data_IF_223898191675
#
_entry.id   IF_223898191675
#
_cell.length_a   1.000
_cell.length_b   1.000
_cell.length_c   1.000
_cell.angle_alpha   90.00
_cell.angle_beta   90.00
_cell.angle_gamma   90.00
#
_symmetry.space_group_name_H-M   'P 1'
#
loop_
_entity.id
_entity.type
_entity.pdbx_description
1 polymer ?
#
# COMPACT_ATOMS: atom_id res chain seq x y z
N UNK A 1 -0.28 1.66 5.62
CA UNK A 1 -1.45 1.99 4.83
C UNK A 1 -0.95 1.15 3.33
N UNK A 2 -1.88 -0.14 3.04
CA UNK A 2 -1.74 -1.21 1.93
C UNK A 2 -2.32 -0.36 0.74
N UNK A 3 -1.71 -0.47 -0.46
CA UNK A 3 -2.04 0.18 -1.65
C UNK A 3 -1.93 -0.35 -2.82
N UNK A 4 -3.10 -0.85 -3.44
CA UNK A 4 -3.11 -2.03 -4.81
C UNK A 4 -3.61 -1.46 -5.79
N UNK A 5 -2.87 -1.72 -6.57
CA UNK A 5 -3.03 -1.70 -8.42
C UNK A 5 -3.71 -2.72 -8.99
N UNK A 6 -4.99 -2.20 -9.38
CA UNK A 6 -5.89 -3.10 -10.15
C UNK A 6 -6.04 -3.04 -11.47
N UNK A 7 -5.79 -3.84 -12.52
CA UNK A 7 -6.39 -4.28 -13.67
C UNK A 7 -7.79 -4.43 -13.62
N UNK A 8 -8.29 -3.58 -13.98
CA UNK A 8 -10.69 -3.37 -13.85
C UNK A 8 -11.29 -3.94 -14.97
N UNK A 9 -11.46 -5.73 -14.75
CA UNK A 9 -12.54 -6.26 -15.77
C UNK A 9 -13.59 -5.76 -15.77
N UNK A 10 -14.36 -5.24 -16.11
CA UNK A 10 -16.11 -4.71 -16.36
C UNK A 10 -16.58 -4.33 -15.56
N UNK A 11 -17.22 -3.45 -15.55
CA UNK A 11 -18.29 -2.37 -14.45
C UNK A 11 -17.74 -1.54 -13.99
N UNK A 12 -18.93 -0.44 -13.91
CA UNK A 12 -18.27 0.73 -13.19
C UNK A 12 -17.27 0.99 -12.92
N UNK A 13 -16.28 1.78 -13.42
CA UNK A 13 -14.69 2.08 -13.11
C UNK A 13 -14.92 3.06 -12.06
N UNK A 14 -14.48 2.51 -10.46
CA UNK A 14 -14.47 3.25 -9.31
C UNK A 14 -12.56 3.26 -9.35
N UNK A 15 -12.40 4.71 -9.89
CA UNK A 15 -10.49 4.99 -10.21
C UNK A 15 -10.33 4.77 -8.46
N UNK A 16 -11.04 4.52 -7.61
CA UNK A 16 -10.31 4.67 -6.12
C UNK A 16 -11.23 3.98 -5.50
N UNK A 17 -11.02 2.97 -4.78
CA UNK A 17 -11.87 2.07 -3.61
C UNK A 17 -10.88 2.22 -2.81
N UNK A 18 -11.84 2.36 -1.39
CA UNK A 18 -11.18 2.60 0.23
C UNK A 18 -11.94 1.86 0.79
N UNK A 19 -10.97 0.83 1.48
CA UNK A 19 -11.83 -0.67 2.24
C UNK A 19 -11.03 -0.32 3.49
N UNK A 20 -11.62 -0.81 4.91
CA UNK A 20 -11.21 -0.56 5.74
C UNK A 20 -10.67 -2.32 6.30
N UNK A 21 -9.53 -2.23 6.80
CA UNK A 21 -8.99 -3.65 6.93
C UNK A 21 -9.06 -4.10 8.10
N UNK A 22 -9.42 -5.17 8.38
CA UNK A 22 -9.51 -6.05 9.68
C UNK A 22 -8.28 -6.82 9.97
N UNK A 23 -8.24 -7.46 10.81
CA UNK A 23 -7.10 -8.90 11.24
C UNK A 23 -7.40 -9.65 9.97
N UNK A 24 -8.28 -10.08 9.91
CA UNK A 24 -8.59 -11.25 8.50
C UNK A 24 -8.17 -10.61 7.24
N UNK A 25 -8.75 -9.02 6.99
CA UNK A 25 -7.87 -8.58 5.76
C UNK A 25 -6.64 -8.84 5.30
N UNK A 26 -5.81 -8.77 6.54
CA UNK A 26 -4.24 -8.33 6.13
C UNK A 26 -3.78 -9.99 6.25
N UNK A 27 -4.12 -10.49 6.94
CA UNK A 27 -3.52 -12.09 6.91
C UNK A 27 -4.03 -12.61 5.10
N UNK A 28 -4.71 -12.26 4.71
CA UNK A 28 -4.90 -12.54 3.39
C UNK A 28 -4.17 -12.03 2.57
N UNK A 29 -3.46 -10.92 2.49
CA UNK A 29 -2.34 -10.16 1.98
C UNK A 29 -0.58 -10.99 2.17
N UNK A 30 -0.69 -10.77 3.67
CA UNK A 30 0.53 -11.76 3.91
C UNK A 30 0.81 -13.05 3.04
N UNK A 31 -0.68 -14.08 3.38
CA UNK A 31 -0.24 -15.48 2.88
C UNK A 31 -0.61 -15.27 1.15
N UNK A 32 -0.77 -14.32 0.25
CA UNK A 32 -0.70 -14.15 -1.08
C UNK A 32 0.77 -13.57 -1.12
N UNK A 33 1.23 -12.87 -0.34
CA UNK A 33 2.55 -12.81 -0.46
C UNK A 33 3.58 -13.54 -0.35
N UNK A 34 3.42 -14.30 0.70
CA UNK A 34 4.19 -16.03 1.06
C UNK A 34 4.01 -16.73 -0.16
N UNK A 35 2.74 -16.74 -0.72
CA UNK A 35 2.63 -17.59 -1.78
C UNK A 35 3.16 -17.75 -3.02
N UNK A 36 3.11 -16.22 -3.24
CA UNK A 36 3.55 -15.12 -4.01
C UNK A 36 5.40 -15.85 -4.43
N UNK A 37 5.89 -15.56 -2.95
CA UNK A 37 7.20 -15.82 -3.08
C UNK A 37 7.76 -17.18 -3.38
N UNK A 38 6.93 -17.77 -2.11
CA UNK A 38 7.08 -19.52 -2.36
C UNK A 38 6.79 -20.03 -3.92
N UNK A 39 5.80 -19.43 -4.67
CA UNK A 39 5.91 -19.85 -6.33
C UNK A 39 6.58 -19.39 -6.87
N UNK A 40 7.64 -18.19 -6.63
CA UNK A 40 8.33 -17.67 -6.98
C UNK A 40 9.85 -18.20 -6.94
N UNK A 41 9.99 -19.12 -6.46
CA UNK A 41 11.04 -20.22 -5.61
C UNK A 41 10.34 -21.23 -6.71
N UNK A 42 9.20 -21.80 -6.81
CA UNK A 42 9.08 -22.40 -7.55
C UNK A 42 8.64 -22.64 -8.64
N UNK A 43 8.38 -21.51 -9.34
CA UNK A 43 8.33 -20.84 -10.42
C UNK A 43 9.24 -20.88 -10.99
N UNK A 44 10.54 -21.18 -10.22
CA UNK A 44 12.12 -20.57 -10.57
C UNK A 44 12.63 -22.26 -11.27
N UNK A 45 11.72 -23.16 -10.60
CA UNK A 45 11.85 -24.51 -11.07
C UNK A 45 11.35 -25.35 -11.64
N UNK A 46 9.97 -24.77 -11.87
CA UNK A 46 8.79 -25.09 -12.73
C UNK A 46 8.45 -24.28 -14.01
N UNK A 47 8.98 -24.34 -15.34
CA UNK A 47 8.78 -23.64 -16.22
C UNK A 47 6.67 -23.08 -16.71
N UNK A 48 6.48 -22.20 -15.78
CA UNK A 48 5.19 -21.93 -16.03
C UNK A 48 3.80 -22.22 -15.88
N UNK A 49 2.74 -22.40 -15.48
CA UNK A 49 1.32 -22.42 -15.77
C UNK A 49 0.27 -21.87 -14.75
N UNK A 50 -0.61 -21.67 -14.92
CA UNK A 50 -1.84 -21.40 -14.17
C UNK A 50 -2.34 -19.31 -14.12
N UNK A 51 -0.65 -18.70 -14.18
CA UNK A 51 -0.46 -17.66 -13.18
C UNK A 51 -0.92 -16.58 -13.93
N UNK A 52 -1.14 -16.61 -15.45
CA UNK A 52 -1.67 -15.99 -16.20
C UNK A 52 -2.99 -14.42 -16.10
N UNK A 53 -3.42 -14.47 -15.71
CA UNK A 53 -4.22 -13.54 -14.65
C UNK A 53 -3.60 -12.50 -13.88
N UNK A 54 -2.88 -13.05 -13.13
CA UNK A 54 -1.79 -12.51 -12.01
C UNK A 54 -0.40 -12.51 -12.45
N UNK A 55 -0.15 -13.16 -13.79
CA UNK A 55 1.03 -12.71 -14.16
C UNK A 55 1.81 -11.29 -14.64
N UNK A 56 2.11 -10.49 -14.66
CA UNK A 56 2.35 -9.46 -14.82
C UNK A 56 3.63 -9.59 -14.16
N UNK A 57 4.95 -9.89 -14.82
CA UNK A 57 6.02 -10.32 -14.53
C UNK A 57 6.86 -8.95 -13.87
N UNK A 58 7.87 -9.28 -12.47
CA UNK A 58 8.62 -8.81 -12.54
C UNK A 58 8.60 -7.36 -11.28
N UNK A 59 7.80 -7.79 -10.14
CA UNK A 59 8.02 -7.15 -8.69
C UNK A 59 6.74 -7.67 -7.83
N UNK A 60 7.22 -9.17 -6.81
CA UNK A 60 5.96 -9.35 -6.28
C UNK A 60 6.07 -9.01 -4.68
N UNK A 61 7.57 -8.23 -4.70
CA UNK A 61 7.55 -7.75 -3.50
C UNK A 61 7.42 -6.18 -2.81
N UNK A 62 5.92 -6.15 -1.72
CA UNK A 62 5.63 -4.95 -1.70
C UNK A 62 6.57 -4.18 -1.37
N UNK A 63 6.47 -2.75 -1.55
CA UNK A 63 7.31 -1.56 -0.83
C UNK A 63 6.82 -0.61 -0.29
N UNK A 64 7.37 -0.22 0.51
CA UNK A 64 7.10 1.39 1.20
C UNK A 64 6.64 2.28 0.60
N UNK A 65 5.43 3.09 0.30
CA UNK A 65 5.42 4.39 -0.12
C UNK A 65 4.99 5.16 1.24
N UNK A 66 6.00 6.59 0.97
CA UNK A 66 6.06 7.53 1.99
C UNK A 66 5.61 8.72 1.45
N UNK A 67 4.50 9.60 2.12
CA UNK A 67 4.27 10.77 1.50
C UNK A 67 4.04 11.72 2.46
N UNK A 68 4.07 12.93 2.44
CA UNK A 68 4.46 14.64 2.85
C UNK A 68 5.63 14.37 3.45
N UNK A 69 6.07 15.11 4.85
CA UNK A 69 7.43 15.14 5.71
C UNK A 69 8.30 13.46 5.04
N UNK A 70 8.82 12.84 4.85
CA UNK A 70 8.52 11.15 4.84
C UNK A 70 10.14 11.02 4.92
N UNK A 71 10.91 12.36 5.67
CA UNK A 71 12.15 12.11 6.39
C UNK A 71 11.85 12.43 7.85
N UNK A 72 10.98 13.00 8.45
CA UNK A 72 10.12 13.16 9.86
C UNK A 72 9.28 11.72 9.94
N UNK A 73 8.83 11.35 9.17
CA UNK A 73 7.85 9.88 8.42
C UNK A 73 9.04 8.78 9.25
N UNK A 74 9.87 8.91 8.38
CA UNK A 74 10.67 7.36 8.44
C UNK A 74 11.36 7.39 9.87
N UNK A 75 11.68 9.04 10.87
CA UNK A 75 12.36 8.70 11.72
C UNK A 75 11.56 8.44 13.09
N UNK A 76 10.38 8.79 12.85
CA UNK A 76 9.42 8.66 13.75
C UNK A 76 9.00 7.08 13.63
N UNK A 77 8.89 6.30 12.92
CA UNK A 77 8.49 5.17 12.86
C UNK A 77 9.87 4.22 12.32
N UNK A 78 10.63 4.75 12.57
CA UNK A 78 12.10 3.66 12.27
C UNK A 78 12.03 3.24 11.08
N UNK A 79 11.87 3.94 9.59
CA UNK A 79 12.42 3.18 8.37
C UNK A 79 13.46 3.56 8.10
N UNK A 80 14.45 2.98 7.38
CA UNK A 80 15.91 3.37 6.54
C UNK A 80 15.38 4.27 5.41
N UNK A 81 16.51 5.18 4.93
CA UNK A 81 16.54 5.62 3.81
C UNK A 81 16.07 4.99 2.96
N UNK A 82 16.21 4.05 2.32
CA UNK A 82 15.90 2.96 1.33
C UNK A 82 14.61 2.23 1.44
N UNK A 83 13.98 2.48 2.61
CA UNK A 83 12.65 2.08 2.50
C UNK A 83 11.80 2.99 2.49
N UNK A 84 12.14 4.39 3.29
CA UNK A 84 11.23 5.86 2.99
C UNK A 84 11.46 6.03 1.44
N UNK A 85 12.47 6.09 0.42
CA UNK A 85 12.94 5.83 -1.05
C UNK A 85 11.66 4.89 -1.96
N UNK A 86 10.81 4.04 -1.44
CA UNK A 86 10.53 2.76 -1.81
C UNK A 86 11.20 1.76 -2.01
N UNK A 87 11.62 1.00 -0.61
CA UNK A 87 12.42 0.26 -0.78
C UNK A 87 11.70 -0.63 -0.20
N UNK A 88 11.76 -2.46 -0.48
CA UNK A 88 11.10 -3.38 0.26
C UNK A 88 10.29 -3.15 1.31
N UNK A 89 9.27 -3.67 1.27
CA UNK A 89 8.43 -3.75 2.65
C UNK A 89 8.19 -5.14 3.00
N UNK A 90 8.79 -5.52 4.29
CA UNK A 90 9.16 -7.07 5.13
C UNK A 90 7.62 -7.16 5.34
N UNK A 91 6.92 -8.09 5.24
CA UNK A 91 5.63 -8.64 5.03
C UNK A 91 5.33 -8.95 6.76
N UNK A 92 6.52 -9.21 8.19
CA UNK A 92 6.46 -9.68 9.36
C UNK A 92 6.08 -7.96 9.64
N UNK A 93 7.08 -7.20 9.31
CA UNK A 93 6.92 -5.87 9.91
C UNK A 93 5.98 -4.92 9.76
N UNK A 94 5.44 -5.28 8.32
CA UNK A 94 3.77 -4.76 7.76
C UNK A 94 2.86 -5.47 8.63
N UNK A 95 3.00 -7.12 9.03
CA UNK A 95 1.95 -7.45 10.25
C UNK A 95 1.83 -7.08 11.43
N UNK A 96 2.89 -6.68 11.60
CA UNK A 96 3.30 -6.61 13.30
C UNK A 96 3.01 -5.01 13.41
N UNK A 97 2.59 -3.93 12.47
CA UNK A 97 2.51 -2.46 12.90
C UNK A 97 0.81 -2.86 12.12
N UNK A 98 0.02 -3.61 11.01
CA UNK A 98 -1.12 -3.93 11.07
C UNK A 98 -2.20 -4.43 12.57
N UNK A 99 -1.45 -5.22 13.28
CA UNK A 99 -2.06 -6.09 13.98
C UNK A 99 -1.74 -6.23 15.45
N UNK A 100 -0.70 -5.44 15.61
CA UNK A 100 -0.27 -4.32 17.04
C UNK A 100 -0.50 -2.95 17.13
N UNK A 101 -0.35 -2.65 16.34
CA UNK A 101 -0.08 -0.86 16.25
C UNK A 101 1.31 -0.01 16.24
N UNK A 102 2.34 -0.98 16.18
CA UNK A 102 3.77 -0.90 16.47
C UNK A 102 3.94 -0.71 15.71
N UNK A 103 5.26 -0.27 15.25
CA UNK A 103 6.46 0.88 14.10
C UNK A 103 7.33 -0.13 14.33
N UNK A 104 8.12 -0.19 13.42
CA UNK A 104 9.58 -0.68 13.50
C UNK A 104 10.66 -0.52 14.67
N UNK A 105 10.56 0.51 14.92
CA UNK A 105 11.62 1.20 16.13
C UNK A 105 10.69 0.76 17.68
N UNK A 106 9.54 -0.16 17.50
CA UNK A 106 8.58 -0.34 18.38
C UNK A 106 7.63 0.31 19.33
N UNK A 107 7.91 2.09 18.75
CA UNK A 107 6.78 2.32 18.94
C UNK A 107 4.91 2.48 18.88
N UNK A 108 4.40 2.44 19.72
CA UNK A 108 3.01 1.89 19.35
C UNK A 108 2.22 3.64 19.86
N UNK A 109 1.48 2.59 19.02
CA UNK A 109 -0.31 3.72 19.17
C UNK A 109 -1.00 3.44 20.23
N UNK A 110 -2.49 3.48 20.20
CA UNK A 110 -3.31 3.07 21.01
C UNK A 110 -3.77 1.55 20.34
N UNK A 111 -3.93 1.15 21.62
CA UNK A 111 -4.21 -0.84 21.59
C UNK A 111 -5.35 -0.45 20.12
N UNK A 112 -5.84 -1.74 19.47
CA UNK A 112 -6.56 -2.08 18.40
C UNK A 112 -7.89 -2.45 19.44
N UNK A 113 -8.80 -1.72 19.45
CA UNK A 113 -10.12 -2.41 20.20
C UNK A 113 -10.21 -3.81 18.99
N UNK A 114 -11.84 -4.42 19.68
CA UNK A 114 -12.43 -5.45 19.40
C UNK A 114 -12.88 -5.48 17.60
N UNK A 115 -13.05 -4.25 17.88
CA UNK A 115 -13.91 -3.56 16.30
C UNK A 115 -12.71 -2.10 15.70
N UNK A 116 -11.77 -2.31 16.34
CA UNK A 116 -10.69 -1.28 15.71
C UNK A 116 -10.73 -1.27 13.72
N UNK A 117 -10.34 0.00 13.27
CA UNK A 117 -9.55 0.35 12.03
C UNK A 117 -7.90 -0.21 12.19
N UNK A 118 -7.74 -1.33 11.91
CA UNK A 118 -6.35 -1.63 11.57
C UNK A 118 -5.21 -0.91 10.64
N UNK A 119 -6.20 -0.43 10.11
CA UNK A 119 -5.84 0.53 8.18
C UNK A 119 -6.68 0.37 7.44
N UNK A 120 -6.43 1.16 6.35
CA UNK A 120 -7.08 1.33 4.71
C UNK A 120 -6.23 0.45 3.91
N UNK A 121 -6.91 0.08 2.73
CA UNK A 121 -6.86 -0.41 1.82
C UNK A 121 -7.23 0.29 0.43
N UNK A 122 -6.51 0.84 -0.26
CA UNK A 122 -6.42 1.75 -1.49
C UNK A 122 -6.27 0.72 -2.29
N UNK A 123 -7.46 0.92 -3.14
CA UNK A 123 -7.04 0.15 -4.66
C UNK A 123 -7.15 1.02 -5.73
N UNK A 124 -6.05 1.55 -6.48
CA UNK A 124 -6.02 2.69 -7.57
C UNK A 124 -6.09 1.76 -9.10
N UNK A 125 -7.61 1.80 -9.36
CA UNK A 125 -7.83 1.32 -10.77
C UNK A 125 -7.77 2.29 -12.13
N UNK A 126 -6.79 1.89 -12.93
CA UNK A 126 -6.57 2.38 -14.39
C UNK A 126 -7.38 2.03 -15.68
N UNK A 127 -8.01 3.65 -15.94
CA UNK A 127 -8.98 3.03 -16.84
C UNK A 127 -8.91 2.10 -17.58
N UNK A 128 -9.53 1.59 -18.09
CA UNK A 128 -10.45 0.27 -19.23
C UNK A 128 -9.07 0.33 -20.28
N UNK A 129 -8.92 1.36 -21.18
CA UNK A 129 -8.28 1.98 -22.11
C UNK A 129 -6.71 2.23 -21.80
N UNK A 130 -6.58 2.53 -20.62
CA UNK A 130 -4.89 2.07 -19.86
C UNK A 130 -4.32 0.81 -19.50
N UNK A 131 -5.25 0.14 -19.26
CA UNK A 131 -5.85 -1.37 -18.97
C UNK A 131 -5.09 -2.08 -20.34
N UNK A 132 -6.20 -1.79 -21.08
CA UNK A 132 -6.06 -2.29 -22.69
C UNK A 132 -4.95 -2.21 -23.33
N UNK A 133 -4.59 -0.96 -23.63
CA UNK A 133 -3.14 -0.80 -23.94
C UNK A 133 -2.26 -1.04 -22.93
N UNK A 134 -1.70 -1.17 -21.94
CA UNK A 134 -0.71 -2.26 -21.26
C UNK A 134 -0.86 -3.22 -21.29
N UNK A 135 -1.84 -3.82 -21.71
CA UNK A 135 -2.40 -5.49 -22.18
C UNK A 135 -1.48 -5.57 -23.93
N UNK A 136 -2.12 -5.23 -24.54
CA UNK A 136 -1.74 -5.18 -26.14
C UNK A 136 -0.45 -4.64 -26.19
N UNK A 137 0.36 -4.48 -25.48
CA UNK A 137 1.94 -3.57 -25.34
C UNK A 137 2.61 -4.43 -24.36
N UNK A 138 2.40 -5.53 -23.80
CA UNK A 138 3.15 -6.02 -22.95
C UNK A 138 4.63 -6.28 -23.12
N UNK A 139 6.01 -6.43 -22.69
CA UNK A 139 7.27 -6.04 -22.88
C UNK A 139 7.66 -4.88 -24.16
N UNK A 140 7.05 -4.03 -24.12
CA UNK A 140 7.77 -2.50 -24.81
C UNK A 140 7.74 -1.69 -23.91
N UNK A 141 8.60 -0.14 -24.70
CA UNK A 141 9.09 0.72 -23.65
C UNK A 141 7.35 1.16 -23.20
N UNK A 142 6.52 1.08 -24.20
CA UNK A 142 5.44 1.74 -24.08
C UNK A 142 4.66 1.02 -22.39
N UNK A 143 5.02 -0.13 -21.94
CA UNK A 143 4.75 -0.82 -20.55
C UNK A 143 4.82 -0.19 -19.44
N UNK A 144 6.50 0.13 -19.87
CA UNK A 144 7.23 0.86 -18.86
C UNK A 144 6.84 2.10 -18.38
N UNK A 145 6.44 2.94 -19.44
CA UNK A 145 6.06 4.34 -19.41
C UNK A 145 4.55 4.67 -18.91
N UNK A 146 3.49 3.02 -18.97
CA UNK A 146 2.32 3.20 -18.57
C UNK A 146 2.07 3.26 -16.73
N UNK A 147 3.50 2.05 -16.33
CA UNK A 147 4.09 1.41 -15.05
C UNK A 147 4.02 2.58 -14.60
N UNK A 148 4.92 3.54 -14.95
CA UNK A 148 5.82 4.63 -14.51
C UNK A 148 4.74 5.72 -14.27
N UNK A 149 4.06 6.12 -15.17
CA UNK A 149 2.65 7.18 -15.09
C UNK A 149 2.03 6.95 -13.84
N UNK A 150 1.86 5.25 -13.91
CA UNK A 150 0.52 5.23 -13.08
C UNK A 150 1.24 4.98 -11.26
N UNK A 151 2.49 4.94 -11.26
CA UNK A 151 3.35 4.68 -9.82
C UNK A 151 3.22 6.10 -9.29
N UNK A 152 3.41 7.88 -10.85
CA UNK A 152 3.50 8.94 -10.18
C UNK A 152 1.98 9.52 -9.78
N UNK A 153 0.87 8.84 -10.36
CA UNK A 153 -0.22 9.39 -9.60
C UNK A 153 -0.22 8.94 -8.73
N UNK A 154 -0.26 7.42 -8.59
CA UNK A 154 -0.78 6.98 -6.86
C UNK A 154 0.42 7.57 -6.32
N UNK A 155 1.55 8.08 -6.49
CA UNK A 155 2.02 8.87 -5.63
C UNK A 155 1.45 10.52 -5.13
N UNK A 156 1.25 11.17 -5.89
CA UNK A 156 0.86 12.23 -6.22
C UNK A 156 -1.13 12.15 -5.32
N UNK A 157 -1.70 11.20 -5.70
CA UNK A 157 -2.89 10.61 -4.88
C UNK A 157 -2.45 10.67 -3.26
N UNK A 158 -1.82 10.20 -3.07
CA UNK A 158 -1.15 10.49 -1.41
C UNK A 158 -0.45 11.23 -0.87
N UNK A 159 0.05 12.20 -1.63
CA UNK A 159 0.56 13.42 -1.16
C UNK A 159 -0.86 14.34 -1.11
N UNK A 160 -1.89 14.08 -1.74
CA UNK A 160 -3.02 14.82 -1.44
C UNK A 160 -3.45 14.49 -0.33
N UNK A 161 -3.84 12.65 -0.11
CA UNK A 161 -4.40 12.28 1.15
C UNK A 161 -4.26 12.90 2.54
N UNK A 162 -2.36 12.80 2.23
CA UNK A 162 -1.32 13.38 3.46
C UNK A 162 -1.81 14.62 4.22
N UNK A 163 -1.83 15.50 2.98
CA UNK A 163 -2.67 16.71 3.33
C UNK A 163 -3.66 16.97 3.45
N UNK A 164 -4.74 15.99 3.05
CA UNK A 164 -6.32 15.84 3.48
C UNK A 164 -6.68 15.37 4.40
N UNK A 165 -6.55 14.22 4.92
CA UNK A 165 -6.73 13.07 5.24
C UNK A 165 -6.03 12.59 7.05
N UNK A 166 -4.38 13.14 6.69
CA UNK A 166 -3.89 12.88 8.13
C UNK A 166 -4.21 13.75 9.03
N UNK A 167 -4.86 13.74 9.73
CA UNK A 167 -5.73 13.91 11.03
C UNK A 167 -5.76 12.87 12.05
N UNK A 168 -5.08 13.64 13.05
CA UNK A 168 -5.53 12.92 14.30
C UNK A 168 -6.16 13.12 15.12
N UNK A 169 -7.05 13.10 16.17
CA UNK A 169 -7.89 13.49 17.18
C UNK A 169 -7.11 13.63 18.44
N UNK A 170 -6.64 14.86 19.11
CA UNK A 170 -6.22 15.43 19.93
C UNK A 170 -7.33 16.19 21.19
N UNK A 171 -7.11 15.98 22.18
CA UNK A 171 -7.90 15.87 23.60
C UNK A 171 -7.13 17.37 24.07
N UNK A 172 -8.31 18.64 23.87
CA UNK A 172 -7.71 19.45 24.13
C UNK A 172 -8.10 19.98 26.11
N UNK A 173 -7.45 19.70 26.50
CA UNK A 173 -7.60 19.82 28.23
C UNK A 173 -7.92 21.34 28.47
N UNK A 174 -7.63 22.03 27.87
CA UNK A 174 -8.76 23.52 28.06
C UNK A 174 -9.86 23.72 27.75
N UNK A 175 -10.37 22.94 26.67
CA UNK A 175 -11.57 22.78 26.20
C UNK A 175 -12.64 22.13 26.87
N UNK A 176 -11.86 21.26 26.66
CA UNK A 176 -12.36 19.78 27.00
C UNK A 176 -12.70 19.16 25.89
N UNK A 177 -12.62 19.37 25.12
CA UNK A 177 -12.94 19.01 23.35
C UNK A 177 -12.19 18.09 22.66
N UNK A 178 -11.95 17.91 21.95
CA UNK A 178 -11.65 16.80 20.58
C UNK A 178 -11.20 17.86 19.50
N UNK A 179 -10.05 18.14 19.51
CA UNK A 179 -9.62 19.24 17.92
C UNK A 179 -8.81 18.12 17.05
N UNK A 180 -8.40 18.64 16.30
CA UNK A 180 -8.20 17.73 15.14
C UNK A 180 -6.46 18.60 14.49
N UNK A 181 -5.40 17.61 14.98
CA UNK A 181 -4.20 17.84 14.51
C UNK A 181 -3.71 17.52 13.29
N UNK A 182 -3.18 18.33 12.43
CA UNK A 182 -2.89 17.46 10.95
C UNK A 182 -1.26 17.07 11.74
N UNK A 183 -0.96 16.59 10.61
CA UNK A 183 0.85 15.88 10.57
C UNK A 183 1.43 17.36 10.09
N UNK A 184 2.28 17.85 10.85
CA UNK A 184 3.87 18.69 9.78
C UNK A 184 3.93 18.02 8.58
N UNK A 185 3.26 19.11 7.53
CA UNK A 185 3.55 18.78 5.95
C UNK A 185 5.63 19.30 5.75
#
# INVERSE_FOLDING_TARGET
MVVRQAVSALGWCHVLTIAKLSRWSINYYNDTAHAADAAAVDARRAGGGLGEYYAERDTRTPFWLCAGDTHAVAKMVGLTDVERAGGPADPDVVQRWLDDGAARNGACGRAFGKRGVHGFDLTFCAPKSVSLMRALRAGDVADKTIANAHAAAVSEALEYLAVHAGYTRVYNPVTGQKDWSGYPV
#
